data_IF_789860402500
#
_entry.id   IF_789860402500
#
_cell.length_a   1.000
_cell.length_b   1.000
_cell.length_c   1.000
_cell.angle_alpha   90.00
_cell.angle_beta   90.00
_cell.angle_gamma   90.00
#
_symmetry.space_group_name_H-M   'P 1'
#
loop_
_entity.id
_entity.type
_entity.pdbx_description
1 polymer ?
#
# COMPACT_ATOMS: atom_id res chain seq x y z
N UNK A 1 -8.06 24.25 16.92
CA UNK A 1 -8.16 23.07 16.38
C UNK A 1 -7.41 22.93 14.76
N UNK A 2 -6.03 22.78 14.96
CA UNK A 2 -5.54 23.82 13.51
C UNK A 2 -5.03 22.25 12.73
N UNK A 3 -6.06 21.94 11.50
CA UNK A 3 -5.80 21.59 10.31
C UNK A 3 -4.79 21.50 9.84
N UNK A 4 -3.76 20.24 10.27
CA UNK A 4 -2.11 20.06 9.68
C UNK A 4 -2.60 20.19 8.44
N UNK A 5 -2.18 20.98 7.69
CA UNK A 5 -2.15 21.23 5.98
C UNK A 5 -0.64 20.70 5.99
N UNK A 6 -0.50 19.45 6.07
CA UNK A 6 0.34 18.58 5.39
C UNK A 6 -0.11 18.07 3.80
N UNK A 7 -0.88 18.57 3.25
CA UNK A 7 -1.69 18.62 1.76
C UNK A 7 -1.59 19.16 1.13
N UNK A 8 -0.13 20.29 0.86
CA UNK A 8 -0.07 21.29 -0.34
C UNK A 8 1.08 20.56 -0.91
N UNK A 9 1.59 19.42 -0.43
CA UNK A 9 2.97 18.73 -1.06
C UNK A 9 2.74 17.81 -2.25
N UNK A 10 1.80 17.04 -1.78
CA UNK A 10 1.37 16.10 -2.55
C UNK A 10 0.08 16.25 -3.60
N UNK A 11 0.55 16.87 -4.60
CA UNK A 11 -0.74 17.03 -5.91
C UNK A 11 -1.80 15.83 -6.13
N UNK A 12 -2.38 15.25 -5.98
CA UNK A 12 -2.98 14.30 -6.22
C UNK A 12 -2.47 14.12 -7.99
N UNK A 13 -1.71 12.94 -8.27
CA UNK A 13 -1.35 12.56 -10.13
C UNK A 13 -2.89 12.69 -10.44
N UNK A 14 -2.04 13.10 -11.62
CA UNK A 14 -3.75 13.30 -13.36
C UNK A 14 -4.08 11.93 -12.84
N UNK A 15 -5.70 12.12 -13.60
CA UNK A 15 -6.14 10.64 -13.73
C UNK A 15 -5.63 9.51 -14.41
N UNK A 16 -4.81 10.00 -15.02
CA UNK A 16 -4.23 8.93 -15.74
C UNK A 16 -3.27 8.16 -15.28
N UNK A 17 -2.48 9.20 -14.28
CA UNK A 17 -0.97 8.42 -13.68
C UNK A 17 -2.12 7.76 -12.65
N UNK A 18 -2.77 8.27 -11.98
CA UNK A 18 -3.64 7.58 -10.92
C UNK A 18 -3.98 6.00 -11.48
N UNK A 19 -4.76 6.03 -12.38
CA UNK A 19 -5.43 4.69 -12.91
C UNK A 19 -3.87 3.89 -13.80
N UNK A 20 -3.37 4.56 -14.37
CA UNK A 20 -1.47 3.67 -14.12
C UNK A 20 -0.82 2.81 -12.71
N UNK A 21 -1.38 4.15 -11.83
CA UNK A 21 -0.70 3.29 -10.57
C UNK A 21 -1.49 2.37 -10.43
N UNK A 22 -2.59 2.38 -9.75
CA UNK A 22 -3.87 1.24 -9.41
C UNK A 22 -3.59 -0.27 -10.21
N UNK A 23 -3.69 -0.09 -11.48
CA UNK A 23 -3.13 -1.19 -12.63
C UNK A 23 -2.01 -1.98 -11.78
N UNK A 24 -0.56 -1.15 -11.73
CA UNK A 24 0.75 -1.84 -11.16
C UNK A 24 -0.17 -2.15 -9.85
N UNK A 25 -0.45 -1.52 -8.94
CA UNK A 25 -1.25 -1.79 -7.58
C UNK A 25 -1.80 -3.15 -7.42
N UNK A 26 -2.79 -3.33 -8.34
CA UNK A 26 -3.91 -4.57 -8.13
C UNK A 26 -2.76 -5.62 -9.11
N UNK A 27 -1.60 -6.03 -9.82
CA UNK A 27 -1.17 -6.86 -10.63
C UNK A 27 -0.44 -7.72 -9.37
N UNK A 28 0.77 -6.55 -9.16
CA UNK A 28 1.84 -6.90 -7.93
C UNK A 28 1.41 -6.73 -6.69
N UNK A 29 0.75 -6.37 -6.05
CA UNK A 29 0.38 -6.31 -4.69
C UNK A 29 0.11 -8.03 -4.04
N UNK A 30 -0.31 -8.53 -4.18
CA UNK A 30 -0.15 -10.00 -3.68
C UNK A 30 1.05 -10.65 -3.73
N UNK A 31 1.64 -10.46 -4.86
CA UNK A 31 3.08 -11.57 -5.16
C UNK A 31 3.82 -10.97 -4.34
N UNK A 32 3.98 -9.10 -4.68
CA UNK A 32 5.15 -8.55 -3.13
C UNK A 32 4.49 -8.61 -1.93
N UNK A 33 3.39 -8.65 -1.18
CA UNK A 33 2.90 -8.88 -0.04
C UNK A 33 3.20 -10.25 0.36
N UNK A 34 3.03 -11.29 -0.46
CA UNK A 34 3.57 -12.55 0.22
C UNK A 34 5.03 -12.63 0.54
N UNK A 35 6.01 -11.91 -0.03
CA UNK A 35 7.25 -12.05 0.35
C UNK A 35 7.82 -11.28 1.44
N UNK A 36 6.99 -10.07 1.69
CA UNK A 36 7.35 -9.30 2.74
C UNK A 36 6.43 -9.56 4.13
N UNK A 37 5.17 -10.29 4.05
CA UNK A 37 4.52 -10.46 5.16
C UNK A 37 5.17 -10.68 6.02
N UNK A 38 6.10 -11.51 6.26
CA UNK A 38 6.69 -12.40 7.45
C UNK A 38 7.97 -10.71 8.00
N UNK A 39 8.07 -10.03 7.45
CA UNK A 39 8.46 -8.96 8.09
C UNK A 39 8.01 -7.83 8.52
N UNK A 40 6.75 -7.39 7.58
CA UNK A 40 6.13 -6.50 8.00
C UNK A 40 4.54 -6.69 9.45
N UNK A 41 5.06 -6.11 10.54
CA UNK A 41 4.70 -6.27 11.78
C UNK A 41 3.15 -5.70 11.54
N UNK A 42 2.56 -4.71 10.37
CA UNK A 42 1.21 -4.40 10.30
C UNK A 42 0.60 -4.47 9.24
N UNK A 43 1.71 -6.46 8.53
CA UNK A 43 0.43 -7.12 7.57
C UNK A 43 -1.12 -6.59 7.37
N UNK A 44 -2.41 -6.36 8.62
CA UNK A 44 -3.50 -6.19 8.08
C UNK A 44 -3.80 -4.76 7.69
N UNK A 45 -2.65 -3.44 8.10
CA UNK A 45 -3.15 -2.16 7.79
C UNK A 45 -2.51 -2.04 6.32
N UNK A 46 -1.40 -2.93 5.74
CA UNK A 46 -1.25 -3.05 4.28
C UNK A 46 -2.28 -3.32 3.78
N UNK A 47 -2.81 -4.61 3.79
CA UNK A 47 -3.77 -5.16 3.05
C UNK A 47 -5.04 -4.00 2.99
N UNK A 48 -5.74 -3.41 4.42
CA UNK A 48 -6.97 -2.89 4.39
C UNK A 48 -6.22 -1.72 3.57
N UNK A 49 -5.56 -0.69 3.70
CA UNK A 49 -4.52 0.35 2.76
C UNK A 49 -5.13 -0.25 1.13
N UNK A 50 -4.50 -1.20 0.57
CA UNK A 50 -4.71 -1.52 -0.62
C UNK A 50 -6.71 -1.74 -1.33
N UNK A 51 -7.07 -2.05 -0.16
CA UNK A 51 -8.53 -2.29 -0.57
C UNK A 51 -8.78 -0.93 -0.18
N UNK A 52 -8.61 0.22 0.88
CA UNK A 52 -8.71 1.24 0.44
C UNK A 52 -8.35 2.35 -0.88
N UNK A 53 -7.28 1.83 -1.00
CA UNK A 53 -7.03 2.60 -2.32
C UNK A 53 -7.67 2.45 -3.80
N UNK A 54 -8.34 1.01 -3.27
CA UNK A 54 -9.27 0.47 -4.66
C UNK A 54 -10.85 1.09 -4.22
N UNK A 55 -11.42 1.61 -3.58
CA UNK A 55 -12.54 1.88 -3.15
C UNK A 55 -12.72 3.37 -4.23
N UNK A 56 -13.96 2.96 -4.38
CA UNK A 56 -14.58 4.60 -5.54
C UNK A 56 -14.62 5.52 -4.61
N UNK A 57 -15.65 5.07 -2.86
CA UNK A 57 -15.61 6.17 -2.10
C UNK A 57 -14.51 6.85 -1.32
N UNK A 58 -13.14 6.18 -1.65
CA UNK A 58 -12.08 6.95 -1.08
C UNK A 58 -11.65 8.22 -1.56
N UNK A 59 -11.57 9.63 -0.83
CA UNK A 59 -11.36 11.02 -1.78
C UNK A 59 -10.53 10.78 -2.45
N UNK A 60 -10.03 11.32 -3.40
CA UNK A 60 -8.92 11.00 -4.90
C UNK A 60 -7.71 11.35 -4.17
N UNK A 61 -7.48 12.65 -3.26
CA UNK A 61 -6.09 12.81 -2.92
C UNK A 61 -5.95 11.52 -2.13
N UNK A 62 -6.71 11.09 -0.74
CA UNK A 62 -6.27 10.01 0.06
C UNK A 62 -5.96 8.88 -0.83
N UNK A 63 -7.10 8.43 -1.86
CA UNK A 63 -6.76 7.50 -2.95
C UNK A 63 -5.22 7.30 -3.41
N UNK A 64 -4.65 8.50 -4.00
CA UNK A 64 -3.41 9.13 -4.50
C UNK A 64 -2.68 8.59 -3.68
N UNK A 65 -2.54 9.03 -2.38
CA UNK A 65 -1.58 8.87 -1.63
C UNK A 65 -1.14 7.40 -1.50
N UNK A 66 -2.46 6.23 -1.57
CA UNK A 66 -2.60 5.25 -1.03
C UNK A 66 -2.02 4.34 -2.16
N UNK A 67 -2.10 5.11 -3.52
CA UNK A 67 -1.88 4.21 -4.78
C UNK A 67 -0.25 4.79 -4.91
N UNK A 68 0.24 5.69 -4.44
CA UNK A 68 1.80 6.30 -4.54
C UNK A 68 2.13 5.37 -3.60
N UNK A 69 1.82 5.39 -2.59
CA UNK A 69 2.89 4.11 -1.21
C UNK A 69 2.92 2.80 -1.48
N UNK A 70 1.57 2.45 -2.25
CA UNK A 70 1.08 0.60 -2.52
C UNK A 70 2.13 0.75 -3.98
N UNK A 71 1.84 1.89 -5.18
CA UNK A 71 2.81 1.86 -6.21
C UNK A 71 4.45 1.53 -5.74
N UNK A 72 4.74 1.97 -4.78
CA UNK A 72 6.50 2.50 -4.07
C UNK A 72 6.28 0.96 -3.40
N UNK A 73 5.42 0.21 -3.02
CA UNK A 73 5.92 -0.81 -2.49
C UNK A 73 5.76 -2.38 -3.13
N UNK A 74 4.80 -2.05 -4.67
CA UNK A 74 4.83 -2.87 -5.53
C UNK A 74 5.39 -2.97 -6.73
N UNK A 75 5.71 -1.84 -7.18
CA UNK A 75 7.09 -1.54 -8.40
C UNK A 75 7.78 -2.75 -7.88
N UNK A 76 8.69 -3.27 -8.73
CA UNK A 76 9.53 -4.68 -8.42
C UNK A 76 10.59 -3.69 -6.92
N UNK A 77 11.03 -4.99 -5.81
CA UNK A 77 11.66 -5.35 -5.80
C UNK A 77 13.01 -4.72 -6.70
N UNK A 78 13.10 -3.63 -7.32
CA UNK A 78 14.23 -2.90 -8.44
C UNK A 78 15.33 -2.24 -7.51
N UNK A 79 15.83 -2.17 -6.36
CA UNK A 79 16.42 -1.85 -5.25
C UNK A 79 16.68 -2.70 -4.18
N UNK A 80 15.53 -3.50 -4.34
CA UNK A 80 15.86 -4.88 -3.21
C UNK A 80 16.74 -5.41 -3.53
N UNK A 81 16.61 -5.91 -4.65
CA UNK A 81 17.43 -7.59 -4.70
C UNK A 81 19.15 -7.13 -4.40
N UNK A 82 19.72 -6.26 -4.89
CA UNK A 82 21.06 -6.25 -4.77
C UNK A 82 21.50 -5.29 -3.16
N UNK A 83 20.63 -4.60 -2.56
CA UNK A 83 21.17 -3.94 -1.35
C UNK A 83 20.96 -4.50 0.17
N UNK A 84 19.91 -5.43 0.28
CA UNK A 84 19.53 -6.64 0.47
C UNK A 84 20.72 -7.48 1.21
N UNK A 85 21.93 -7.80 0.14
CA UNK A 85 22.79 -8.67 0.94
C UNK A 85 24.14 -7.34 1.45
N UNK A 86 23.88 -6.44 1.85
CA UNK A 86 25.01 -5.24 2.32
C UNK A 86 24.66 -4.77 4.15
N UNK A 87 23.82 -3.67 3.42
CA UNK A 87 23.69 -3.08 5.19
C UNK A 87 22.17 -1.91 4.59
N UNK A 88 21.68 -2.14 6.14
CA UNK A 88 20.60 -1.00 6.57
C UNK A 88 18.60 -1.33 6.48
N UNK A 89 18.47 -1.55 6.94
CA UNK A 89 16.71 -2.22 6.89
C UNK A 89 15.88 -1.12 7.42
N UNK A 90 15.99 0.11 8.04
CA UNK A 90 15.74 0.92 8.91
C UNK A 90 14.64 2.13 8.53
N UNK A 91 15.38 2.74 7.25
CA UNK A 91 14.99 3.89 6.57
C UNK A 91 13.38 3.77 6.04
N UNK A 92 12.93 2.71 4.82
CA UNK A 92 12.47 2.01 4.41
C UNK A 92 11.44 1.58 4.85
N UNK A 93 11.37 0.97 5.85
CA UNK A 93 10.40 0.87 6.84
C UNK A 93 9.55 1.66 7.49
N UNK A 94 10.22 2.72 8.05
CA UNK A 94 10.05 3.69 8.70
C UNK A 94 9.13 4.49 7.91
N UNK A 95 9.59 5.28 6.21
CA UNK A 95 8.77 5.62 5.67
C UNK A 95 7.37 4.97 5.13
N UNK A 96 7.65 3.83 4.66
CA UNK A 96 6.15 3.10 4.66
C UNK A 96 5.68 2.88 5.79
N UNK A 97 6.19 2.81 7.18
CA UNK A 97 5.26 2.71 8.67
C UNK A 97 4.39 4.05 8.76
N UNK A 98 5.31 5.52 8.15
CA UNK A 98 5.25 6.92 8.60
C UNK A 98 3.98 7.08 6.89
N UNK A 99 3.96 7.07 5.80
CA UNK A 99 3.13 6.55 5.26
C UNK A 99 1.40 6.03 5.75
N UNK A 100 1.83 4.53 5.88
CA UNK A 100 0.14 4.27 6.56
C UNK A 100 -0.38 4.71 7.94
N UNK A 101 0.56 5.30 8.64
CA UNK A 101 0.07 5.78 9.75
C UNK A 101 -0.37 7.18 9.57
N UNK A 102 -0.28 7.96 8.31
CA UNK A 102 -0.93 9.04 7.61
C UNK A 102 -2.13 8.99 6.97
N UNK A 103 -2.09 7.78 6.52
CA UNK A 103 -3.60 7.34 5.83
C UNK A 103 -3.85 6.34 6.55
N UNK A 104 -3.81 5.75 8.21
CA UNK A 104 -4.80 4.72 8.77
C UNK A 104 -6.22 5.55 8.93
N UNK A 105 -6.30 6.97 9.17
CA UNK A 105 -7.28 7.61 9.51
C UNK A 105 -8.47 7.66 8.75
N UNK A 106 -8.69 7.34 7.58
CA UNK A 106 -8.92 7.35 6.29
C UNK A 106 -9.18 5.90 5.92
N UNK A 107 -8.58 4.82 6.50
CA UNK A 107 -9.13 3.27 6.19
C UNK A 107 -10.49 2.77 7.12
N UNK A 108 -11.71 2.46 6.47
CA UNK A 108 -12.85 2.33 7.19
C UNK A 108 -12.81 0.52 7.98
N UNK A 109 -13.57 0.56 8.31
CA UNK A 109 -14.03 -0.89 9.59
C UNK A 109 -13.95 -1.67 8.01
N UNK A 110 -15.17 -1.68 7.11
CA UNK A 110 -14.71 -2.36 5.92
C UNK A 110 -13.82 -2.82 5.18
N UNK A 111 -12.99 -1.70 4.88
CA UNK A 111 -11.56 -2.50 4.15
C UNK A 111 -10.56 -3.24 5.12
N UNK A 112 -10.70 -2.89 6.75
CA UNK A 112 -10.08 -4.11 7.32
C UNK A 112 -11.07 -5.58 7.67
N UNK A 113 -12.50 -5.68 7.78
CA UNK A 113 -13.13 -6.39 7.26
C UNK A 113 -12.50 -7.46 6.26
N UNK A 114 -12.53 -6.65 4.83
CA UNK A 114 -11.71 -7.56 4.03
C UNK A 114 -10.51 -8.10 4.03
N UNK A 115 -9.70 -7.57 4.73
CA UNK A 115 -8.08 -7.49 5.03
C UNK A 115 -8.70 -8.84 5.95
N UNK A 116 -9.11 -8.64 7.04
CA UNK A 116 -9.38 -9.61 7.54
C UNK A 116 -9.75 -11.20 6.88
N UNK A 117 -10.86 -11.10 6.49
CA UNK A 117 -11.15 -11.91 5.32
C UNK A 117 -10.16 -12.98 4.75
N UNK A 118 -9.36 -11.81 3.73
CA UNK A 118 -8.43 -12.50 2.81
C UNK A 118 -7.16 -12.53 4.04
N UNK A 119 -6.55 -12.65 5.19
CA UNK A 119 -5.49 -13.08 5.89
C UNK A 119 -6.45 -14.39 6.29
N UNK A 120 -7.08 -14.50 6.87
CA UNK A 120 -7.48 -15.70 7.54
C UNK A 120 -7.74 -16.88 6.74
N UNK A 121 -8.65 -16.56 4.79
CA UNK A 121 -8.67 -17.78 4.57
C UNK A 121 -7.96 -17.29 2.73
N UNK A 122 -7.07 -16.86 2.07
CA UNK A 122 -6.07 -16.75 1.22
C UNK A 122 -7.03 -17.07 0.65
N UNK A 123 -7.70 -16.36 -1.08
CA UNK A 123 -8.39 -16.80 -1.87
C UNK A 123 -7.26 -17.93 -2.73
N UNK A 124 -7.32 -19.22 -3.41
CA UNK A 124 -6.20 -19.69 -4.55
C UNK A 124 -6.71 -19.05 -5.48
N UNK A 125 -6.90 -17.78 -5.95
CA UNK A 125 -6.75 -17.43 -7.27
C UNK A 125 -6.51 -15.79 -6.86
N UNK A 126 -5.89 -14.97 -5.78
CA UNK A 126 -4.85 -14.14 -5.13
C UNK A 126 -3.79 -14.72 -4.90
N UNK A 127 -3.45 -16.43 -5.03
CA UNK A 127 -2.54 -17.11 -4.52
C UNK A 127 -1.48 -17.92 -6.18
N UNK A 128 -2.11 -17.63 -7.19
CA UNK A 128 -1.77 -18.18 -8.41
C UNK A 128 -0.29 -17.06 -8.51
N UNK A 129 0.79 -17.55 -8.80
CA UNK A 129 2.26 -16.81 -9.11
C UNK A 129 2.29 -17.86 -9.94
N UNK A 130 2.16 -17.22 -11.45
CA UNK A 130 3.47 -17.48 -12.47
C UNK A 130 4.37 -16.86 -12.86
#
# INVERSE_FOLDING_TARGET
>A
MDEVKFGEILLPGDEDTQSRREKTVRQKFWPTFRRAVRQIPFSRDVVAGFYCALDPKTPTKVRGVLLAALAYFVMPVDMIPDIFAVVGFSDDVAVLSAAFAMVRSHIRPGHYDAADRVLADPPADTMKTI
#
